data_IF_752002070351
#
_entry.id   IF_752002070351
#
_cell.length_a   1.000
_cell.length_b   1.000
_cell.length_c   1.000
_cell.angle_alpha   90.00
_cell.angle_beta   90.00
_cell.angle_gamma   90.00
#
_symmetry.space_group_name_H-M   'P 1'
#
loop_
_entity.id
_entity.type
_entity.pdbx_description
1 polymer ?
#
# COMPACT_ATOMS: atom_id res chain seq x y z
N UNK A 1 -71.71 -57.33 -29.98
CA UNK A 1 -71.72 -56.69 -29.06
C UNK A 1 -70.95 -55.25 -29.63
N UNK A 2 -71.60 -54.50 -29.83
CA UNK A 2 -70.50 -52.90 -30.11
C UNK A 2 -70.49 -52.10 -28.91
N UNK A 3 -68.79 -52.38 -28.78
CA UNK A 3 -68.68 -50.96 -27.71
C UNK A 3 -68.23 -49.83 -28.26
N UNK A 4 -69.23 -48.83 -27.54
CA UNK A 4 -69.22 -47.78 -27.97
C UNK A 4 -68.18 -47.20 -27.06
N UNK A 5 -67.17 -46.27 -27.91
CA UNK A 5 -65.64 -45.87 -27.09
C UNK A 5 -66.23 -44.28 -26.66
N UNK A 6 -67.09 -43.92 -24.99
CA UNK A 6 -66.82 -42.77 -24.95
C UNK A 6 -65.89 -42.27 -24.68
N UNK A 7 -66.01 -40.86 -26.10
CA UNK A 7 -64.94 -39.85 -25.63
C UNK A 7 -64.50 -38.73 -24.76
N UNK A 8 -64.18 -39.05 -23.82
CA UNK A 8 -63.63 -38.49 -22.87
C UNK A 8 -63.52 -36.78 -23.00
N UNK A 9 -63.82 -35.93 -23.39
CA UNK A 9 -63.42 -34.64 -23.25
C UNK A 9 -63.24 -34.15 -22.25
N UNK A 10 -61.96 -33.82 -22.60
CA UNK A 10 -60.87 -33.32 -21.85
C UNK A 10 -61.28 -31.47 -21.23
N UNK A 11 -61.82 -30.93 -20.34
CA UNK A 11 -62.20 -29.31 -20.13
C UNK A 11 -61.30 -28.79 -19.25
N UNK A 12 -60.69 -28.25 -20.52
CA UNK A 12 -59.35 -27.10 -19.56
C UNK A 12 -59.90 -26.01 -18.94
N UNK A 13 -59.88 -26.29 -17.90
CA UNK A 13 -60.42 -25.18 -16.46
C UNK A 13 -59.67 -24.34 -16.84
N UNK A 14 -59.75 -23.28 -17.81
CA UNK A 14 -59.50 -21.59 -18.01
C UNK A 14 -58.78 -21.29 -16.86
N UNK A 15 -59.54 -20.99 -15.96
CA UNK A 15 -58.93 -19.96 -14.92
C UNK A 15 -57.86 -20.57 -14.42
N UNK A 16 -57.77 -22.25 -14.59
CA UNK A 16 -56.31 -22.54 -13.65
C UNK A 16 -55.17 -22.78 -14.73
N UNK A 17 -55.53 -22.55 -15.88
CA UNK A 17 -54.13 -22.00 -17.36
C UNK A 17 -53.73 -21.07 -17.17
N UNK A 18 -54.62 -20.05 -16.76
CA UNK A 18 -54.69 -18.42 -17.00
C UNK A 18 -53.50 -18.50 -15.34
N UNK A 19 -53.81 -18.78 -14.56
CA UNK A 19 -53.27 -18.86 -13.27
C UNK A 19 -51.64 -19.31 -13.15
N UNK A 20 -51.68 -20.38 -13.83
CA UNK A 20 -49.94 -21.22 -14.12
C UNK A 20 -49.33 -20.14 -14.73
N UNK A 21 -50.07 -19.81 -16.11
CA UNK A 21 -49.43 -19.07 -17.07
C UNK A 21 -49.22 -17.54 -16.67
N UNK A 22 -49.95 -16.73 -15.28
CA UNK A 22 -49.76 -15.38 -15.15
C UNK A 22 -48.16 -15.80 -13.92
N UNK A 23 -48.14 -16.86 -12.92
CA UNK A 23 -47.59 -17.58 -12.36
C UNK A 23 -46.21 -17.48 -12.84
N UNK A 24 -45.69 -18.24 -14.21
CA UNK A 24 -45.05 -18.67 -15.23
C UNK A 24 -44.19 -17.78 -15.33
N UNK A 25 -45.20 -16.15 -15.69
CA UNK A 25 -44.52 -14.83 -16.58
C UNK A 25 -44.25 -14.00 -15.39
N UNK A 26 -44.51 -14.29 -14.04
CA UNK A 26 -43.54 -13.72 -12.85
C UNK A 26 -42.79 -14.35 -12.46
N UNK A 27 -42.51 -15.39 -12.66
CA UNK A 27 -41.01 -16.13 -12.51
C UNK A 27 -40.19 -15.46 -13.85
N UNK A 28 -40.38 -15.68 -14.59
CA UNK A 28 -39.66 -14.97 -15.79
C UNK A 28 -39.20 -13.46 -15.74
N UNK A 29 -40.49 -12.84 -15.10
CA UNK A 29 -39.94 -11.22 -14.99
C UNK A 29 -38.98 -11.44 -13.86
N UNK A 30 -39.02 -11.78 -12.75
CA UNK A 30 -37.95 -12.22 -11.59
C UNK A 30 -36.79 -12.43 -11.94
N UNK A 31 -36.56 -13.38 -12.86
CA UNK A 31 -35.08 -13.98 -13.50
C UNK A 31 -34.70 -13.08 -13.88
N UNK A 32 -34.86 -12.21 -15.07
CA UNK A 32 -35.03 -10.93 -15.72
C UNK A 32 -34.34 -9.99 -15.26
N UNK A 33 -35.14 -9.46 -14.00
CA UNK A 33 -34.52 -8.44 -13.04
C UNK A 33 -33.39 -8.96 -12.00
N UNK A 34 -33.33 -9.85 -11.42
CA UNK A 34 -32.16 -10.84 -11.02
C UNK A 34 -31.01 -10.38 -12.20
N UNK A 35 -30.74 -11.64 -13.52
CA UNK A 35 -30.30 -11.41 -14.25
C UNK A 35 -29.69 -9.45 -14.44
N UNK A 36 -30.47 -8.77 -14.52
CA UNK A 36 -30.30 -7.32 -14.75
C UNK A 36 -28.89 -6.63 -13.28
N UNK A 37 -29.88 -7.05 -12.52
CA UNK A 37 -29.15 -6.56 -11.31
C UNK A 37 -28.03 -7.09 -10.77
N UNK A 38 -27.80 -8.33 -11.48
CA UNK A 38 -26.23 -9.35 -11.28
C UNK A 38 -25.45 -8.59 -12.11
N UNK A 39 -25.66 -8.35 -13.32
CA UNK A 39 -25.16 -7.57 -14.67
C UNK A 39 -24.88 -5.63 -14.15
N UNK A 40 -25.56 -5.27 -13.65
CA UNK A 40 -25.24 -3.93 -12.64
C UNK A 40 -24.86 -3.67 -11.91
N UNK A 41 -24.94 -4.74 -10.99
CA UNK A 41 -23.60 -4.92 -10.17
C UNK A 41 -21.79 -5.09 -10.00
N UNK A 42 -22.08 -5.74 -10.98
CA UNK A 42 -20.50 -6.54 -12.13
C UNK A 42 -20.23 -5.13 -12.50
N UNK A 43 -21.20 -4.05 -13.10
CA UNK A 43 -20.95 -2.81 -13.67
C UNK A 43 -20.17 -1.96 -12.45
N UNK A 44 -20.96 -1.82 -11.43
CA UNK A 44 -20.83 -1.01 -10.29
C UNK A 44 -19.57 -1.32 -9.96
N UNK A 45 -19.05 -2.47 -9.49
CA UNK A 45 -17.88 -3.08 -8.97
C UNK A 45 -16.51 -3.03 -10.11
N UNK A 46 -16.80 -2.36 -11.11
CA UNK A 46 -16.33 -1.87 -12.47
C UNK A 46 -15.12 -0.90 -11.67
N UNK A 47 -13.98 -0.49 -11.73
CA UNK A 47 -13.25 0.60 -11.68
C UNK A 47 -13.72 1.93 -12.91
N UNK A 48 -14.12 2.83 -12.16
CA UNK A 48 -13.81 4.27 -12.81
C UNK A 48 -13.18 4.22 -13.66
N UNK A 49 -12.77 4.31 -15.41
CA UNK A 49 -12.03 4.50 -16.32
C UNK A 49 -10.97 5.27 -16.35
N UNK A 50 -9.84 5.23 -15.95
CA UNK A 50 -8.92 6.50 -15.56
C UNK A 50 -8.74 7.13 -16.38
N UNK A 51 -9.55 8.24 -16.33
CA UNK A 51 -9.06 9.70 -17.68
C UNK A 51 -7.67 9.93 -17.71
N UNK A 52 -7.17 9.28 -19.08
CA UNK A 52 -5.96 9.79 -19.11
C UNK A 52 -5.63 11.10 -19.90
N UNK A 53 -4.86 12.10 -20.05
CA UNK A 53 -4.55 13.17 -20.62
C UNK A 53 -3.74 12.73 -21.90
N UNK A 54 -4.57 13.37 -22.97
CA UNK A 54 -3.81 13.11 -24.38
C UNK A 54 -2.93 13.84 -24.55
N UNK A 55 -1.54 13.38 -24.68
CA UNK A 55 -0.49 13.79 -25.19
C UNK A 55 -0.34 13.89 -26.81
N UNK A 56 -0.73 14.93 -27.13
CA UNK A 56 -0.69 15.11 -28.71
C UNK A 56 -2.10 14.55 -29.88
N UNK A 57 -3.35 14.25 -29.22
CA UNK A 57 -4.23 13.69 -30.18
C UNK A 57 -4.04 12.14 -30.21
N UNK A 58 -3.43 11.36 -29.75
CA UNK A 58 -3.41 10.21 -30.14
C UNK A 58 -3.71 9.49 -28.61
N UNK A 59 -4.45 8.55 -28.30
CA UNK A 59 -4.99 8.11 -27.29
C UNK A 59 -4.11 6.41 -26.88
N UNK A 60 -3.59 7.14 -26.07
CA UNK A 60 -2.57 6.10 -25.18
C UNK A 60 -3.54 5.05 -24.64
N UNK A 61 -3.07 4.02 -25.50
CA UNK A 61 -4.27 2.46 -24.93
C UNK A 61 -3.14 2.21 -23.95
N UNK A 62 -3.52 2.61 -22.35
CA UNK A 62 -2.97 2.20 -21.30
C UNK A 62 -3.90 0.88 -20.73
N UNK A 63 -3.64 -0.15 -21.62
CA UNK A 63 -4.05 -1.18 -21.37
C UNK A 63 -3.64 -2.18 -19.48
N UNK A 64 -3.10 -1.55 -19.11
CA UNK A 64 -2.79 -1.89 -18.11
C UNK A 64 -2.48 -0.71 -16.98
N UNK A 65 -3.89 -0.81 -16.01
CA UNK A 65 -4.36 0.38 -15.00
C UNK A 65 -3.04 -0.12 -14.03
N UNK A 66 -2.71 -1.27 -13.89
CA UNK A 66 -1.47 -1.47 -12.56
C UNK A 66 -0.03 -0.94 -13.19
N UNK A 67 0.44 -0.11 -14.96
CA UNK A 67 1.48 -0.24 -14.98
C UNK A 67 1.79 1.26 -14.07
N UNK A 68 3.07 1.45 -14.21
CA UNK A 68 3.67 2.44 -13.08
C UNK A 68 4.98 2.73 -13.86
N UNK A 69 5.37 4.21 -14.10
CA UNK A 69 6.86 4.39 -14.53
C UNK A 69 7.65 4.23 -13.41
N UNK A 70 8.86 3.53 -14.25
CA UNK A 70 10.30 3.05 -13.14
C UNK A 70 10.12 4.50 -12.31
N UNK A 71 10.52 5.61 -12.30
CA UNK A 71 11.10 6.72 -11.60
C UNK A 71 10.32 7.16 -10.65
N UNK A 72 8.95 7.10 -10.76
CA UNK A 72 7.64 7.00 -10.17
C UNK A 72 7.99 6.23 -9.05
N UNK A 73 8.14 4.98 -9.22
CA UNK A 73 8.50 3.93 -8.18
C UNK A 73 9.40 4.19 -7.28
N UNK A 74 11.06 4.68 -8.06
CA UNK A 74 11.95 4.57 -7.30
C UNK A 74 11.89 6.43 -6.65
N UNK A 75 10.98 6.64 -7.07
CA UNK A 75 10.90 8.29 -5.96
C UNK A 75 10.09 7.87 -4.80
N UNK A 76 8.94 7.09 -5.23
CA UNK A 76 7.82 6.28 -3.96
C UNK A 76 9.04 6.00 -3.25
N UNK A 77 9.77 4.87 -3.25
CA UNK A 77 10.56 4.06 -2.51
C UNK A 77 11.31 4.96 -1.90
N UNK A 78 12.18 6.55 -2.17
CA UNK A 78 13.04 6.98 -1.91
C UNK A 78 12.71 7.63 -0.83
N UNK A 79 11.69 8.33 -0.84
CA UNK A 79 10.49 9.32 -0.05
C UNK A 79 10.01 8.48 0.52
N UNK A 80 9.74 7.61 0.62
CA UNK A 80 9.14 6.77 2.12
C UNK A 80 10.24 6.65 2.75
N UNK A 81 11.02 5.65 2.29
CA UNK A 81 12.05 5.65 3.23
C UNK A 81 12.94 7.15 4.11
N UNK A 82 12.77 7.72 3.16
CA UNK A 82 13.42 9.25 3.80
C UNK A 82 12.51 9.37 5.16
N UNK A 83 11.47 9.72 4.48
CA UNK A 83 10.29 10.14 5.60
C UNK A 83 9.95 8.87 6.46
N UNK A 84 10.43 7.77 6.45
CA UNK A 84 10.38 6.64 7.94
C UNK A 84 11.45 6.76 9.06
N UNK A 85 12.97 7.28 7.77
CA UNK A 85 14.22 7.05 8.90
C UNK A 85 14.96 8.38 9.41
N UNK A 86 14.35 9.41 8.70
CA UNK A 86 14.82 10.68 9.07
C UNK A 86 14.56 11.65 10.32
N UNK A 87 14.95 10.75 11.22
CA UNK A 87 14.34 11.21 12.76
C UNK A 87 15.25 12.49 13.12
N UNK A 88 14.46 13.54 13.42
CA UNK A 88 14.77 15.42 13.83
C UNK A 88 14.71 15.72 15.27
N UNK A 89 13.40 14.63 15.97
CA UNK A 89 12.57 14.96 17.17
C UNK A 89 11.94 16.15 17.17
N UNK A 90 11.63 16.52 15.53
CA UNK A 90 10.67 17.64 15.44
C UNK A 90 9.59 17.51 14.31
N UNK A 91 8.57 18.17 13.97
CA UNK A 91 7.18 17.81 13.91
C UNK A 91 7.76 18.21 12.16
N UNK A 92 7.11 17.76 11.08
CA UNK A 92 7.32 17.90 9.88
C UNK A 92 6.51 19.43 9.78
N UNK A 93 7.40 20.77 8.89
CA UNK A 93 6.51 21.89 9.22
C UNK A 93 5.46 21.71 8.18
N UNK A 94 4.32 22.85 8.60
CA UNK A 94 3.75 22.58 7.65
C UNK A 94 3.43 24.43 6.83
N UNK A 95 4.18 24.91 7.37
CA UNK A 95 4.27 26.27 6.83
C UNK A 95 5.67 26.96 7.03
N UNK A 96 5.96 27.86 6.09
CA UNK A 96 7.33 28.93 5.98
C UNK A 96 7.93 29.29 7.60
N UNK A 97 6.46 29.37 8.61
CA UNK A 97 7.08 30.34 10.00
C UNK A 97 7.69 28.90 10.66
N UNK A 98 6.82 27.48 10.65
CA UNK A 98 7.29 26.12 11.47
C UNK A 98 8.57 25.39 10.92
N UNK A 99 9.14 26.12 9.64
CA UNK A 99 10.66 25.83 9.01
C UNK A 99 11.61 26.82 9.53
N UNK A 100 11.08 27.65 10.08
CA UNK A 100 12.13 28.55 11.01
C UNK A 100 12.10 28.07 12.42
N UNK A 101 11.04 27.45 13.16
CA UNK A 101 10.93 27.70 14.53
C UNK A 101 9.91 26.36 14.56
N UNK A 102 10.55 25.11 14.42
CA UNK A 102 10.46 24.08 14.43
C UNK A 102 9.76 23.68 15.52
N UNK A 103 8.21 22.88 15.94
CA UNK A 103 8.06 22.32 17.11
C UNK A 103 8.34 20.77 17.64
N UNK A 104 8.88 21.06 18.73
CA UNK A 104 9.54 19.34 19.09
C UNK A 104 8.41 18.33 19.04
N UNK A 105 8.77 17.26 18.35
CA UNK A 105 7.80 15.60 18.38
C UNK A 105 7.95 15.02 19.48
N UNK A 106 7.31 14.75 20.30
CA UNK A 106 6.23 13.89 21.48
C UNK A 106 6.30 12.38 21.08
N UNK A 107 6.37 12.38 20.15
CA UNK A 107 6.67 10.59 19.38
C UNK A 107 4.94 9.74 19.81
N UNK A 108 4.91 9.33 18.71
CA UNK A 108 3.83 7.98 19.18
C UNK A 108 3.96 6.92 19.48
N UNK A 109 3.21 6.38 20.66
CA UNK A 109 3.64 5.31 21.31
C UNK A 109 3.07 3.67 20.16
N UNK A 110 4.18 2.69 20.72
CA UNK A 110 3.96 1.24 19.60
C UNK A 110 4.44 0.55 20.53
N UNK A 111 3.16 -0.12 21.01
CA UNK A 111 3.07 -1.69 21.62
C UNK A 111 4.30 -2.45 20.98
N UNK A 112 5.50 -3.32 21.29
CA UNK A 112 6.49 -3.95 21.44
C UNK A 112 5.68 -5.47 21.77
N UNK A 113 6.23 -6.22 21.50
CA UNK A 113 5.64 -7.79 21.44
C UNK A 113 6.57 -7.82 23.07
N UNK A 114 7.01 -7.20 23.78
CA UNK A 114 8.01 -7.09 24.97
C UNK A 114 6.74 -6.41 26.49
N UNK A 115 5.97 -5.73 25.93
CA UNK A 115 4.94 -5.31 26.76
C UNK A 115 5.02 -4.23 26.80
N UNK A 116 6.95 -4.00 26.45
CA UNK A 116 6.87 -2.34 26.55
C UNK A 116 6.67 -1.26 25.43
N UNK A 117 5.60 0.01 25.36
CA UNK A 117 5.56 0.93 24.40
C UNK A 117 6.93 1.49 24.22
N UNK A 118 7.20 1.76 22.94
CA UNK A 118 8.36 2.34 22.69
C UNK A 118 7.50 3.28 21.74
N UNK A 119 8.86 4.34 21.19
CA UNK A 119 8.49 5.61 20.56
C UNK A 119 8.76 5.59 19.15
N UNK A 120 8.15 6.25 18.41
CA UNK A 120 8.23 6.38 16.88
C UNK A 120 8.17 7.72 16.55
N UNK A 121 8.78 8.92 15.87
CA UNK A 121 8.66 9.94 15.37
C UNK A 121 6.89 10.03 14.26
N UNK A 122 6.97 11.10 14.47
CA UNK A 122 5.33 11.48 13.92
C UNK A 122 5.63 11.06 12.09
N UNK A 123 6.81 11.68 11.99
CA UNK A 123 6.89 11.31 10.58
C UNK A 123 7.33 10.12 10.07
N UNK A 124 8.04 9.22 10.74
CA UNK A 124 7.58 7.57 10.54
C UNK A 124 6.45 7.18 10.77
N UNK A 125 5.51 7.57 11.52
CA UNK A 125 3.77 6.79 11.76
C UNK A 125 3.48 7.21 10.44
N UNK A 126 3.38 8.64 9.89
CA UNK A 126 3.06 8.97 8.32
C UNK A 126 3.48 7.72 7.43
N UNK A 127 4.39 8.26 7.34
CA UNK A 127 5.30 7.54 6.13
C UNK A 127 5.06 6.19 6.00
N UNK A 128 4.75 5.57 7.14
CA UNK A 128 4.56 3.98 7.43
C UNK A 128 3.17 3.39 6.52
N UNK A 129 2.28 4.85 6.38
CA UNK A 129 0.96 4.60 5.46
C UNK A 129 1.19 4.02 4.00
N UNK A 130 2.56 4.29 3.64
CA UNK A 130 3.34 3.63 2.15
C UNK A 130 3.42 2.15 2.05
N UNK A 131 3.35 1.75 3.19
CA UNK A 131 3.46 0.19 3.97
C UNK A 131 2.09 -0.39 3.80
N UNK A 132 1.80 -1.35 2.88
CA UNK A 132 0.86 -2.73 3.32
C UNK A 132 -0.01 -2.60 4.48
N UNK A 133 -1.16 -2.79 5.37
CA UNK A 133 -1.71 -2.78 6.12
C UNK A 133 -1.37 -3.76 7.35
N UNK A 134 -1.27 -5.19 6.51
CA UNK A 134 -0.92 -6.52 7.20
C UNK A 134 0.50 -6.14 7.75
N UNK A 135 1.53 -5.66 7.00
CA UNK A 135 2.92 -5.60 7.30
C UNK A 135 2.91 -4.40 8.26
N UNK A 136 2.65 -3.34 8.30
CA UNK A 136 2.71 -1.87 8.82
C UNK A 136 2.93 -2.24 10.26
N UNK A 137 1.90 -2.78 10.63
CA UNK A 137 2.06 -2.80 12.25
C UNK A 137 3.57 -3.69 12.76
N UNK A 138 4.15 -4.38 12.45
CA UNK A 138 5.31 -5.39 12.56
C UNK A 138 6.35 -3.65 11.98
N UNK A 139 6.81 -3.35 10.74
CA UNK A 139 7.19 -2.47 10.58
C UNK A 139 7.22 -1.91 11.41
N UNK A 140 6.52 -0.77 11.96
CA UNK A 140 6.45 0.08 13.63
C UNK A 140 6.94 -0.50 14.37
N UNK A 141 6.88 -1.67 14.87
CA UNK A 141 7.89 -2.04 16.04
C UNK A 141 9.09 -2.38 15.86
N UNK A 142 9.50 -2.49 14.44
CA UNK A 142 11.05 -2.61 14.25
C UNK A 142 11.53 -1.17 14.39
N UNK A 143 10.65 -0.29 13.85
CA UNK A 143 11.53 1.34 13.71
C UNK A 143 11.19 1.77 14.77
N UNK A 144 10.39 1.40 16.12
CA UNK A 144 10.44 1.81 17.57
C UNK A 144 11.27 1.36 18.21
N UNK A 145 11.76 0.09 17.78
CA UNK A 145 13.27 -0.76 18.81
C UNK A 145 14.10 -0.02 18.34
N UNK A 146 14.60 0.37 17.00
CA UNK A 146 15.23 1.13 16.45
C UNK A 146 15.97 2.58 16.93
N UNK A 147 14.60 3.16 16.78
CA UNK A 147 14.31 4.75 17.35
C UNK A 147 15.19 5.04 18.81
N UNK A 148 16.00 5.65 19.26
CA UNK A 148 16.56 5.97 20.07
C UNK A 148 15.60 7.38 20.85
N UNK A 149 15.53 6.79 22.39
CA UNK A 149 14.47 7.89 23.09
C UNK A 149 14.85 8.96 22.97
N UNK A 150 16.40 9.22 22.59
CA UNK A 150 17.08 10.57 22.80
C UNK A 150 16.67 11.13 21.76
N UNK A 151 16.15 10.87 20.27
CA UNK A 151 15.55 11.42 19.29
C UNK A 151 14.15 12.35 19.94
N UNK A 152 13.54 11.78 20.87
CA UNK A 152 12.74 12.83 21.37
C UNK A 152 12.83 13.88 22.77
N UNK A 153 14.44 14.24 22.78
CA UNK A 153 14.97 15.22 23.89
C UNK A 153 15.24 16.02 23.67
N UNK A 154 14.57 17.64 24.25
CA UNK A 154 14.17 18.32 24.29
C UNK A 154 15.88 18.73 24.80
N UNK A 155 16.60 18.39 25.15
CA UNK A 155 17.83 18.36 25.85
C UNK A 155 18.94 18.28 24.67
N UNK A 156 19.03 19.45 24.24
CA UNK A 156 20.16 19.67 22.69
C UNK A 156 21.26 19.15 23.29
N UNK A 157 22.20 19.06 24.31
CA UNK A 157 23.46 17.97 24.95
C UNK A 157 23.05 16.33 24.72
N UNK A 158 21.86 15.97 24.55
CA UNK A 158 21.72 14.48 25.12
C UNK A 158 20.79 14.07 23.17
N UNK A 159 20.09 15.12 23.37
CA UNK A 159 19.54 14.85 21.49
C UNK A 159 20.17 13.79 20.24
N UNK A 160 19.57 12.81 19.87
CA UNK A 160 20.13 12.16 18.68
C UNK A 160 19.28 12.16 17.66
N UNK A 161 20.31 12.63 16.20
CA UNK A 161 19.34 12.85 15.04
C UNK A 161 19.94 11.40 14.34
N UNK A 162 19.10 10.87 13.26
CA UNK A 162 18.92 9.83 12.46
C UNK A 162 19.11 10.03 10.94
N UNK A 163 19.30 9.99 10.01
CA UNK A 163 19.25 10.26 8.73
C UNK A 163 19.56 8.96 7.71
N UNK A 164 18.78 8.59 6.86
CA UNK A 164 18.81 7.82 6.14
C UNK A 164 19.56 8.51 4.89
N UNK A 165 21.02 8.42 4.22
CA UNK A 165 21.76 8.56 3.28
C UNK A 165 21.69 7.60 1.73
N UNK A 166 20.56 7.61 1.26
CA UNK A 166 20.49 6.69 0.04
C UNK A 166 21.48 6.96 -1.19
N UNK A 167 22.69 5.89 -1.26
CA UNK A 167 23.31 5.69 -1.90
C UNK A 167 23.34 5.65 -3.83
N UNK A 168 21.99 4.64 -3.53
CA UNK A 168 22.00 3.76 -4.85
C UNK A 168 20.17 3.60 -4.39
N UNK A 169 19.15 3.41 -5.48
CA UNK A 169 17.98 2.80 -5.62
C UNK A 169 18.43 2.11 -7.30
N UNK A 170 18.27 1.04 -7.26
CA UNK A 170 18.42 0.09 -8.33
C UNK A 170 16.89 0.18 -9.36
N UNK A 171 17.01 0.06 -10.87
CA UNK A 171 15.87 0.22 -11.57
C UNK A 171 14.87 -0.70 -11.12
N UNK A 172 13.61 -0.54 -10.60
CA UNK A 172 12.13 -1.85 -10.11
C UNK A 172 12.50 -2.44 -11.60
N UNK A 173 12.35 -3.79 -10.71
CA UNK A 173 11.94 -5.44 -12.00
C UNK A 173 11.09 -5.47 -11.76
N UNK A 174 10.18 -5.80 -12.90
CA UNK A 174 8.78 -5.93 -12.70
C UNK A 174 8.51 -7.96 -12.69
N UNK A 175 8.01 -8.21 -11.55
CA UNK A 175 7.52 -9.42 -10.84
C UNK A 175 6.72 -10.21 -11.58
N UNK A 176 5.90 -9.08 -11.41
CA UNK A 176 4.43 -9.55 -12.19
C UNK A 176 3.41 -8.55 -12.97
N UNK A 177 2.31 -8.26 -12.81
CA UNK A 177 1.33 -6.84 -13.58
C UNK A 177 1.36 -6.42 -12.33
N UNK A 178 1.16 -4.99 -11.83
CA UNK A 178 1.41 -4.56 -11.04
C UNK A 178 2.31 -4.55 -9.69
N UNK A 179 3.18 -5.26 -10.08
CA UNK A 179 4.11 -5.77 -8.93
C UNK A 179 5.86 -5.42 -9.17
N UNK A 180 6.61 -4.70 -8.35
CA UNK A 180 7.72 -4.63 -8.86
C UNK A 180 8.78 -4.81 -7.20
N UNK A 181 10.07 -5.10 -7.77
CA UNK A 181 10.93 -5.70 -6.72
C UNK A 181 11.87 -4.36 -7.00
N UNK A 182 12.18 -3.58 -5.73
CA UNK A 182 13.12 -2.37 -6.04
C UNK A 182 14.42 -2.56 -5.07
N UNK A 183 15.94 -2.51 -5.23
CA UNK A 183 17.03 -2.57 -4.55
C UNK A 183 17.11 -1.54 -4.09
N UNK A 184 17.64 -1.51 -2.42
CA UNK A 184 18.21 -0.05 -2.37
C UNK A 184 19.16 -0.19 -1.13
N UNK A 185 20.48 0.66 -1.59
CA UNK A 185 21.56 0.55 -0.77
C UNK A 185 21.66 2.00 -0.10
N UNK A 186 21.40 1.79 1.16
CA UNK A 186 21.60 3.55 1.83
C UNK A 186 22.59 2.89 3.36
N UNK A 187 22.93 3.93 3.67
CA UNK A 187 23.33 4.23 5.61
C UNK A 187 22.07 4.59 6.33
N UNK A 188 22.28 4.33 7.35
CA UNK A 188 21.38 4.82 8.06
C UNK A 188 22.34 5.80 9.31
N UNK A 189 22.72 7.23 9.16
CA UNK A 189 23.16 7.47 9.89
C UNK A 189 22.70 8.42 10.91
N UNK A 190 23.38 7.70 11.88
CA UNK A 190 22.84 8.66 13.88
C UNK A 190 23.94 9.45 14.50
N UNK A 191 23.54 10.48 14.81
CA UNK A 191 24.49 11.81 15.11
C UNK A 191 23.85 12.09 16.42
N UNK A 192 24.67 12.14 17.33
CA UNK A 192 24.71 12.89 18.80
C UNK A 192 24.75 14.35 18.98
N UNK A 193 24.46 15.07 18.88
CA UNK A 193 24.55 16.55 18.85
C UNK A 193 25.43 17.38 19.73
N UNK A 194 25.64 16.34 21.03
CA UNK A 194 26.54 17.57 21.56
C UNK A 194 28.38 17.15 21.09
N UNK A 195 28.59 15.73 20.81
CA UNK A 195 29.97 15.89 20.30
C UNK A 195 30.47 15.80 18.46
N UNK A 196 29.04 15.46 17.85
CA UNK A 196 28.83 15.30 16.58
C UNK A 196 29.23 14.21 16.24
N UNK A 197 29.54 13.18 17.18
CA UNK A 197 29.44 10.99 16.61
C UNK A 197 28.72 10.55 16.44
N UNK A 198 29.02 10.19 15.10
CA UNK A 198 27.89 9.31 14.20
C UNK A 198 28.27 7.82 14.62
N UNK A 199 27.37 6.89 14.01
CA UNK A 199 27.15 5.53 13.80
C UNK A 199 26.59 5.11 12.51
N UNK A 200 27.19 4.68 12.08
CA UNK A 200 26.89 4.87 10.82
C UNK A 200 26.50 3.01 10.75
N UNK A 201 25.21 2.48 10.02
CA UNK A 201 24.74 1.44 10.20
C UNK A 201 24.53 1.23 8.28
N UNK A 202 24.68 0.26 8.20
CA UNK A 202 24.81 0.23 6.65
C UNK A 202 22.67 -0.75 6.49
N UNK A 203 22.06 0.04 5.20
CA UNK A 203 20.70 0.09 5.17
C UNK A 203 20.39 -0.40 3.98
N UNK A 204 20.67 -1.86 3.75
CA UNK A 204 20.84 -2.73 2.50
C UNK A 204 19.67 -3.47 2.22
N UNK A 205 18.16 -3.03 1.67
CA UNK A 205 17.01 -3.58 1.66
C UNK A 205 16.37 -3.80 0.09
N UNK A 206 15.62 -4.85 -0.03
CA UNK A 206 15.08 -5.14 -1.06
C UNK A 206 13.96 -5.03 -1.05
N UNK A 207 13.06 -3.75 -1.43
CA UNK A 207 11.59 -3.47 -1.51
C UNK A 207 10.79 -3.77 -2.47
N UNK A 208 9.48 -4.72 -2.03
CA UNK A 208 8.65 -5.23 -3.20
C UNK A 208 7.28 -4.21 -3.38
N UNK A 209 7.28 -3.47 -4.10
CA UNK A 209 6.29 -2.55 -3.90
C UNK A 209 4.90 -3.24 -5.02
N UNK A 210 4.07 -2.91 -4.77
CA UNK A 210 2.43 -3.26 -5.73
C UNK A 210 1.87 -1.88 -5.79
N UNK A 211 1.05 -1.93 -7.00
CA UNK A 211 0.23 -1.29 -7.64
C UNK A 211 -0.92 -1.08 -6.51
N UNK A 212 -1.63 -0.01 -6.03
CA UNK A 212 -3.02 0.07 -5.36
C UNK A 212 -4.07 0.96 -5.95
N UNK A 213 -5.26 0.17 -6.10
CA UNK A 213 -6.39 1.24 -6.80
C UNK A 213 -7.36 1.92 -5.77
N UNK A 214 -6.85 1.92 -4.63
CA UNK A 214 -7.42 2.26 -3.51
C UNK A 214 -6.89 3.97 -3.51
N UNK A 215 -8.22 5.37 -4.03
CA UNK A 215 -8.21 5.95 -3.49
C UNK A 215 -9.99 6.77 -3.21
N UNK A 216 -10.71 7.13 -2.65
CA UNK A 216 -11.96 7.10 -2.62
C UNK A 216 -11.58 8.85 -2.40
N UNK A 217 -11.97 9.64 -3.39
CA UNK A 217 -11.83 11.42 -3.70
C UNK A 217 -11.33 12.38 -3.16
N UNK A 218 -11.53 13.65 -3.96
CA UNK A 218 -10.72 14.30 -3.36
C UNK A 218 -10.80 15.14 -1.77
N UNK A 219 -9.48 15.58 -1.28
CA UNK A 219 -9.45 15.74 0.03
C UNK A 219 -10.58 17.53 0.29
N UNK A 220 -11.56 17.28 1.27
CA UNK A 220 -12.58 18.44 1.16
C UNK A 220 -11.08 19.33 2.10
N UNK A 221 -11.49 20.57 2.16
CA UNK A 221 -10.77 21.68 2.76
C UNK A 221 -10.94 21.58 4.10
N UNK A 222 -11.78 20.73 4.79
CA UNK A 222 -12.05 20.52 6.35
C UNK A 222 -11.04 19.50 6.97
N UNK A 223 -9.89 18.72 5.82
CA UNK A 223 -9.60 17.12 6.20
C UNK A 223 -8.15 17.89 6.79
N UNK A 224 -8.10 17.28 8.27
CA UNK A 224 -7.39 17.30 8.98
C UNK A 224 -5.85 17.09 8.66
N UNK A 225 -4.76 17.84 9.21
CA UNK A 225 -3.54 17.85 8.98
C UNK A 225 -2.75 16.61 8.42
N UNK A 226 -3.46 15.28 10.05
CA UNK A 226 -3.01 14.22 9.52
C UNK A 226 -3.56 13.78 8.43
N UNK A 227 -4.50 13.48 8.29
CA UNK A 227 -5.49 13.06 6.90
C UNK A 227 -4.61 13.45 5.60
N UNK A 228 -4.95 14.86 5.31
CA UNK A 228 -4.14 15.71 4.07
C UNK A 228 -2.49 14.67 4.15
N UNK A 229 -1.83 14.41 4.91
CA UNK A 229 -0.32 13.97 4.95
C UNK A 229 -0.41 12.37 4.91
N UNK A 230 -1.45 11.55 5.55
CA UNK A 230 -1.62 10.10 4.81
C UNK A 230 -2.18 10.32 3.01
N UNK A 231 -3.02 11.17 2.93
CA UNK A 231 -3.07 11.35 1.56
C UNK A 231 -2.39 11.29 0.12
N UNK A 232 -1.25 12.36 0.62
CA UNK A 232 0.00 12.61 0.28
C UNK A 232 0.73 11.32 0.08
N UNK A 233 0.88 10.66 1.20
CA UNK A 233 1.99 9.45 0.68
C UNK A 233 1.21 8.22 -0.52
N UNK A 234 -0.02 8.38 -0.10
CA UNK A 234 -0.91 7.19 -0.66
C UNK A 234 -1.59 7.57 -1.81
N UNK A 235 -1.27 8.91 -2.63
CA UNK A 235 -1.73 9.85 -3.88
C UNK A 235 -1.03 8.83 -5.44
N UNK A 236 0.41 8.51 -4.80
CA UNK A 236 1.46 8.36 -5.65
C UNK A 236 0.11 6.35 -6.47
N UNK A 237 -0.66 5.95 -5.31
CA UNK A 237 -0.89 4.46 -5.83
C UNK A 237 -0.32 3.37 -5.58
N UNK A 238 0.90 3.36 -4.83
CA UNK A 238 1.77 2.38 -4.68
C UNK A 238 1.86 2.43 -2.93
N UNK A 239 2.46 0.92 -2.99
CA UNK A 239 2.23 0.70 -1.85
C UNK A 239 3.81 -0.64 -1.84
N UNK A 240 4.26 -0.95 -0.45
CA UNK A 240 5.67 -1.98 -0.17
C UNK A 240 4.73 -2.59 0.96
N UNK A 241 4.50 -4.00 0.38
CA UNK A 241 4.38 -4.94 0.73
C UNK A 241 4.94 -5.66 1.93
N UNK A 242 6.16 -5.64 1.16
CA UNK A 242 7.29 -7.01 1.83
C UNK A 242 8.69 -5.99 2.01
N UNK A 243 9.49 -6.16 2.84
CA UNK A 243 11.13 -5.91 2.76
C UNK A 243 11.98 -6.91 3.11
N UNK A 244 12.76 -7.18 2.77
CA UNK A 244 14.28 -8.20 3.02
C UNK A 244 15.28 -7.53 2.76
N UNK A 245 16.57 -8.49 3.34
CA UNK A 245 17.64 -7.93 3.14
C UNK A 245 17.96 -7.62 1.80
N UNK A 246 18.75 -6.63 1.09
CA UNK A 246 19.30 -6.85 -0.31
C UNK A 246 20.63 -8.05 -0.04
N UNK A 247 20.62 -8.78 -0.64
CA UNK A 247 21.94 -9.29 -0.72
C UNK A 247 22.76 -8.61 -2.07
N UNK A 248 23.80 -7.67 -1.82
CA UNK A 248 24.82 -7.34 -2.54
C UNK A 248 25.51 -8.66 -3.70
N UNK A 249 24.93 -9.07 -4.38
CA UNK A 249 26.02 -9.73 -5.12
C UNK A 249 26.10 -8.79 -6.29
N UNK A 250 27.50 -9.12 -7.36
CA UNK A 250 27.69 -8.45 -7.88
C UNK A 250 26.39 -8.27 -9.18
N UNK A 251 26.03 -9.32 -9.71
CA UNK A 251 25.11 -9.53 -10.95
C UNK A 251 23.83 -9.26 -10.41
N UNK A 252 23.38 -8.08 -9.37
CA UNK A 252 22.12 -8.18 -8.93
C UNK A 252 20.84 -7.84 -9.55
N UNK A 253 20.98 -7.42 -10.84
CA UNK A 253 20.29 -7.13 -11.91
C UNK A 253 19.84 -8.67 -13.03
N UNK A 254 20.62 -9.51 -12.89
CA UNK A 254 20.33 -10.74 -13.38
C UNK A 254 20.36 -12.09 -11.92
N UNK A 255 19.86 -11.97 -11.11
CA UNK A 255 19.15 -13.03 -10.14
C UNK A 255 18.39 -14.17 -10.71
N UNK A 256 18.46 -15.26 -10.70
CA UNK A 256 17.28 -16.13 -11.07
C UNK A 256 16.44 -16.45 -9.48
N UNK A 257 15.24 -16.50 -9.28
CA UNK A 257 14.46 -16.87 -8.44
C UNK A 257 15.08 -17.48 -7.56
N UNK A 258 16.17 -18.90 -7.85
CA UNK A 258 16.66 -19.92 -7.20
C UNK A 258 17.87 -19.28 -5.94
N UNK A 259 18.70 -18.52 -6.61
CA UNK A 259 19.49 -17.83 -6.05
C UNK A 259 19.33 -16.63 -5.43
N UNK A 260 18.28 -16.00 -5.72
CA UNK A 260 17.43 -14.93 -4.24
C UNK A 260 16.89 -15.79 -3.28
N UNK A 261 16.46 -17.09 -3.33
CA UNK A 261 15.93 -18.11 -2.10
C UNK A 261 16.60 -18.67 -1.26
N UNK A 262 18.21 -18.70 -2.02
CA UNK A 262 19.56 -19.32 -1.15
C UNK A 262 20.34 -18.17 -0.64
N UNK A 263 19.55 -16.96 -0.75
CA UNK A 263 20.26 -15.83 0.55
C UNK A 263 19.33 -15.47 1.75
N UNK A 264 17.80 -16.12 1.55
CA UNK A 264 17.05 -16.37 2.53
C UNK A 264 17.42 -17.91 3.46
N UNK A 265 18.48 -19.02 3.27
CA UNK A 265 18.57 -20.17 3.72
C UNK A 265 19.92 -20.19 5.00
N UNK A 266 20.31 -19.02 4.63
CA UNK A 266 21.33 -18.94 5.96
C UNK A 266 21.51 -17.96 6.75
N UNK A 267 20.39 -17.26 6.19
CA UNK A 267 19.64 -16.03 8.12
C UNK A 267 18.22 -15.97 8.48
N UNK A 268 17.89 -17.61 8.60
CA UNK A 268 16.24 -17.39 9.27
C UNK A 268 16.52 -16.95 10.64
N UNK A 269 17.39 -15.64 10.65
CA UNK A 269 17.51 -15.50 12.18
C UNK A 269 16.85 -13.40 11.91
N UNK A 270 17.14 -13.28 10.58
CA UNK A 270 16.55 -12.08 10.26
C UNK A 270 16.01 -11.20 9.13
N UNK A 271 15.02 -11.85 9.36
CA UNK A 271 13.41 -11.41 8.38
C UNK A 271 13.05 -9.63 9.46
N UNK A 272 12.78 -8.87 8.62
CA UNK A 272 12.38 -7.83 9.86
C UNK A 272 11.07 -8.00 10.21
N UNK A 273 10.33 -8.63 9.82
CA UNK A 273 8.99 -9.02 10.68
C UNK A 273 8.74 -10.72 10.25
N UNK A 274 9.57 -11.59 11.29
CA UNK A 274 9.09 -12.86 11.65
C UNK A 274 9.00 -12.79 13.17
#
# INVERSE_FOLDING_TARGET
>A
MVRLLEKKQRTVNLLTTFAIATLGLQILALLFLTFQGLKIRQLSLRKPAAFVQLIAGQPITVTDDLARDPEVIRQFVSKSMTSMFNWSGKLPAQNVEEVSKPKPDLGILIPTSQGISKKVTTSSWIASFAISEDFRKGFLREIAAMTPPEVFSNNSSQAITAQIAIKRVYPPQKISPGKWRVGLVADLIQTKKLDGRRIITPFNKDLLVRAVDYFPYPLDDTTSVLQKAIYGIRSEKLEIYEIRNLCLLDQYNNLSQEQLQQCGIQNTSDSFVR
#
